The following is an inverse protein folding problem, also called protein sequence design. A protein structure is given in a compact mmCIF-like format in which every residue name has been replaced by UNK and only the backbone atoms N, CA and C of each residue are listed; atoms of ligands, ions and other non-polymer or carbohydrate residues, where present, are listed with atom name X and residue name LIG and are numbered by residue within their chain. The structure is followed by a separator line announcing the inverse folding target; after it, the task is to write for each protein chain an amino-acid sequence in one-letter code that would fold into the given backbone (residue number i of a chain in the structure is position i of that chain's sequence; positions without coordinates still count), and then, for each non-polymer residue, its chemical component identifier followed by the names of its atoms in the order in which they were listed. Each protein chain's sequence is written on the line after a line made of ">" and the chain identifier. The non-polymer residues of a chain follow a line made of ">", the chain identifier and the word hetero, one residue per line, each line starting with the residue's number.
data_IF_546817541682
#
_entry.id   IF_546817541682
#
_cell.length_a   1.000
_cell.length_b   1.000
_cell.length_c   1.000
_cell.angle_alpha   90.00
_cell.angle_beta   90.00
_cell.angle_gamma   90.00
#
_symmetry.space_group_name_H-M   'P 1'
#
loop_
_entity.id
_entity.type
_entity.pdbx_description
1 polymer ?
#
# COMPACT_ATOMS: atom_id res chain seq x y z
N UNK A 1 0.83 -45.25 4.68
CA UNK A 1 0.50 -43.92 4.42
C UNK A 1 -1.06 -43.97 3.84
N UNK A 2 -2.19 -43.11 4.28
CA UNK A 2 -3.74 -43.40 4.38
C UNK A 2 -3.62 -42.37 3.03
N UNK A 3 -3.62 -42.68 1.23
CA UNK A 3 -3.50 -42.31 -0.32
C UNK A 3 -5.03 -41.18 0.08
N UNK A 4 -4.67 -40.36 0.26
CA UNK A 4 -6.26 -39.20 0.30
C UNK A 4 -6.16 -38.71 -1.28
N UNK A 5 -7.66 -39.13 -2.19
CA UNK A 5 -7.54 -38.58 -3.23
C UNK A 5 -8.16 -36.77 -3.18
N UNK A 6 -6.96 -35.74 -3.78
CA UNK A 6 -7.55 -34.19 -3.75
C UNK A 6 -8.52 -34.29 -5.35
N UNK A 7 -9.75 -34.15 -4.53
CA UNK A 7 -10.96 -33.73 -5.77
C UNK A 7 -10.04 -31.98 -6.24
N UNK A 8 -8.99 -31.40 -7.34
CA UNK A 8 -8.71 -30.29 -7.43
C UNK A 8 -9.47 -29.35 -7.99
N UNK A 9 -10.52 -29.86 -8.32
CA UNK A 9 -11.76 -29.13 -9.30
C UNK A 9 -12.83 -28.73 -8.54
N UNK A 10 -12.78 -29.01 -7.15
CA UNK A 10 -13.63 -28.20 -6.60
C UNK A 10 -13.33 -26.91 -5.99
N UNK A 11 -11.97 -26.20 -6.16
CA UNK A 11 -10.98 -25.14 -6.57
C UNK A 11 -11.50 -24.03 -7.36
N UNK A 12 -12.22 -24.77 -8.31
CA UNK A 12 -11.90 -24.00 -9.82
C UNK A 12 -13.04 -23.08 -9.55
N UNK A 13 -12.83 -21.87 -9.57
CA UNK A 13 -14.12 -20.89 -9.63
C UNK A 13 -14.10 -19.86 -8.62
N UNK A 14 -13.60 -20.76 -7.37
CA UNK A 14 -13.40 -19.70 -5.88
C UNK A 14 -12.77 -18.60 -6.52
N UNK A 15 -13.72 -17.16 -6.11
CA UNK A 15 -13.10 -16.59 -6.02
C UNK A 15 -13.23 -15.36 -4.77
N UNK A 16 -12.66 -14.62 -4.47
CA UNK A 16 -13.08 -13.56 -3.39
C UNK A 16 -13.76 -12.56 -3.93
N UNK A 17 -14.28 -11.79 -3.33
CA UNK A 17 -15.18 -10.04 -4.08
C UNK A 17 -13.67 -9.88 -4.18
N UNK A 18 -13.26 -9.25 -5.93
CA UNK A 18 -12.20 -8.39 -6.04
C UNK A 18 -12.64 -7.34 -6.25
N UNK A 19 -12.31 -6.19 -6.13
CA UNK A 19 -13.12 -4.44 -6.11
C UNK A 19 -12.14 -4.30 -6.74
N UNK A 20 -12.74 -2.63 -7.91
CA UNK A 20 -11.79 -2.08 -8.55
C UNK A 20 -11.21 -0.92 -7.87
N UNK A 21 -10.08 -0.79 -8.49
CA UNK A 21 -9.28 0.79 -8.09
C UNK A 21 -10.23 2.33 -7.16
N UNK A 22 -11.62 1.98 -7.95
CA UNK A 22 -12.61 3.13 -8.00
C UNK A 22 -12.89 3.21 -6.10
N UNK A 23 -12.46 2.00 -5.71
CA UNK A 23 -13.19 1.62 -4.21
C UNK A 23 -12.29 2.48 -3.03
N UNK A 24 -10.72 2.87 -3.36
CA UNK A 24 -9.87 3.11 -2.73
C UNK A 24 -9.80 4.47 -2.20
N UNK A 25 -10.24 4.69 -1.07
CA UNK A 25 -10.89 6.14 -0.02
C UNK A 25 -9.87 6.99 0.07
N UNK A 26 -9.08 7.50 -1.37
CA UNK A 26 -8.05 8.71 -1.90
C UNK A 26 -8.56 9.83 -1.02
N UNK A 27 -10.23 9.96 -1.40
CA UNK A 27 -10.61 11.21 -0.36
C UNK A 27 -10.80 11.72 1.20
N UNK A 28 -10.70 10.31 1.85
CA UNK A 28 -10.49 10.49 3.69
C UNK A 28 -9.13 11.26 4.25
N UNK A 29 -8.19 10.81 3.28
CA UNK A 29 -6.87 11.28 3.69
C UNK A 29 -7.04 12.93 4.30
N UNK A 30 -6.26 12.60 5.53
CA UNK A 30 -6.64 14.42 6.19
C UNK A 30 -4.70 14.62 6.92
N UNK A 31 -4.62 16.55 6.55
CA UNK A 31 -3.54 16.47 7.10
C UNK A 31 -3.55 17.19 8.31
N UNK A 32 -2.14 17.13 8.99
CA UNK A 32 -2.21 18.64 10.43
C UNK A 32 -0.91 19.19 10.16
N UNK A 33 -1.40 20.45 10.58
CA UNK A 33 -0.11 21.63 10.28
C UNK A 33 1.22 20.75 10.78
N UNK A 34 2.53 20.99 10.08
CA UNK A 34 3.79 20.82 10.79
C UNK A 34 4.06 22.17 10.96
N UNK A 35 4.64 21.97 12.89
CA UNK A 35 4.78 23.64 13.10
C UNK A 35 6.40 23.60 13.21
N UNK A 36 7.08 22.92 12.49
CA UNK A 36 8.73 23.04 12.52
C UNK A 36 9.09 23.17 10.95
N UNK A 37 8.14 24.28 10.32
CA UNK A 37 7.85 24.67 8.63
C UNK A 37 9.87 25.00 8.48
N UNK A 38 10.34 24.58 7.39
CA UNK A 38 12.16 24.76 6.98
C UNK A 38 12.75 24.03 7.52
N UNK A 39 12.29 22.85 8.54
CA UNK A 39 13.15 22.19 8.97
C UNK A 39 13.24 20.48 8.93
N UNK A 40 14.23 19.58 8.33
CA UNK A 40 14.31 18.79 7.49
C UNK A 40 14.08 17.53 8.72
N UNK A 41 12.83 17.27 9.24
CA UNK A 41 12.68 16.17 10.12
C UNK A 41 12.37 15.27 9.25
N UNK A 42 12.72 13.93 9.58
CA UNK A 42 12.35 12.59 8.70
C UNK A 42 11.65 12.04 9.78
N UNK A 43 10.33 11.20 9.20
CA UNK A 43 9.31 10.77 9.63
C UNK A 43 9.27 9.08 8.94
N UNK A 44 9.41 8.22 10.04
CA UNK A 44 9.07 7.05 9.18
C UNK A 44 7.90 6.36 9.63
N UNK A 45 6.99 5.51 8.83
CA UNK A 45 5.39 5.21 9.56
C UNK A 45 5.51 3.85 8.85
N UNK A 46 5.83 2.35 9.80
CA UNK A 46 6.26 0.98 9.15
C UNK A 46 4.38 0.31 9.08
N UNK A 47 4.32 -0.22 8.71
CA UNK A 47 2.55 -1.06 8.73
C UNK A 47 3.23 -2.71 7.95
N UNK A 48 2.50 -3.64 8.52
CA UNK A 48 2.68 -4.85 8.25
C UNK A 48 1.15 -4.64 8.39
N UNK A 49 0.44 -4.64 8.11
CA UNK A 49 -1.05 -4.40 7.93
C UNK A 49 -2.21 -4.69 6.63
N UNK A 50 -0.65 -3.93 5.37
CA UNK A 50 -1.07 -3.79 4.16
C UNK A 50 -1.46 -5.01 3.46
N UNK A 51 -2.42 -5.25 2.57
CA UNK A 51 -2.98 -6.07 2.09
C UNK A 51 -3.75 -5.52 0.70
N UNK A 52 -3.67 -6.26 -0.59
CA UNK A 52 -4.88 -6.02 -1.74
C UNK A 52 -4.96 -7.54 -2.30
N UNK A 53 -5.91 -7.64 -3.38
CA UNK A 53 -5.94 -8.70 -4.04
C UNK A 53 -5.05 -9.14 -5.14
N UNK A 54 -4.40 -9.79 -5.61
CA UNK A 54 -3.94 -10.10 -6.94
C UNK A 54 -4.82 -10.71 -8.14
N UNK A 55 -5.03 -9.50 -9.51
CA UNK A 55 -5.98 -9.15 -10.38
C UNK A 55 -6.21 -10.30 -10.92
N UNK A 56 -5.34 -11.27 -10.97
CA UNK A 56 -5.60 -13.09 -12.02
C UNK A 56 -5.94 -13.97 -10.94
N UNK A 57 -5.27 -14.09 -9.77
CA UNK A 57 -5.91 -15.15 -8.93
C UNK A 57 -6.63 -15.07 -7.96
N UNK A 58 -7.27 -13.59 -8.01
CA UNK A 58 -8.25 -13.84 -6.72
C UNK A 58 -7.77 -13.77 -5.34
N UNK A 59 -6.28 -14.25 -5.07
CA UNK A 59 -5.83 -14.83 -3.91
C UNK A 59 -5.16 -13.05 -3.35
N UNK A 60 -5.12 -13.09 -1.81
CA UNK A 60 -4.53 -11.82 -1.24
C UNK A 60 -3.10 -11.81 -0.89
N UNK A 61 -2.63 -10.31 -2.02
CA UNK A 61 -1.24 -10.37 -1.40
C UNK A 61 -0.99 -9.50 -0.12
N UNK A 62 -0.20 -9.78 0.90
CA UNK A 62 0.43 -8.93 2.13
C UNK A 62 2.09 -8.62 1.58
N UNK A 63 1.74 -7.00 2.50
CA UNK A 63 3.33 -6.26 2.72
C UNK A 63 3.69 -5.66 3.82
N UNK A 64 4.59 -5.23 4.16
CA UNK A 64 5.40 -4.89 4.75
C UNK A 64 5.59 -3.42 4.22
N UNK A 65 5.07 -2.25 4.44
CA UNK A 65 4.97 -1.05 4.02
C UNK A 65 6.24 -0.21 4.95
N UNK A 66 6.80 0.68 4.36
CA UNK A 66 7.50 1.68 4.90
C UNK A 66 7.19 2.96 4.16
N UNK A 67 6.67 3.59 4.93
CA UNK A 67 6.54 5.08 4.49
C UNK A 67 7.59 6.41 5.19
N UNK A 68 8.44 6.48 4.80
CA UNK A 68 9.25 7.47 5.00
C UNK A 68 9.29 8.81 4.22
N UNK A 69 9.19 10.23 5.03
CA UNK A 69 9.15 11.66 4.20
C UNK A 69 9.26 12.50 5.29
N UNK A 70 9.76 13.45 4.18
CA UNK A 70 10.15 14.91 5.11
C UNK A 70 9.02 16.14 4.92
N UNK A 71 8.24 16.13 5.46
CA UNK A 71 6.84 17.18 5.74
C UNK A 71 7.83 18.62 5.31
N UNK A 72 6.86 19.13 4.42
CA UNK A 72 7.08 20.55 3.78
C UNK A 72 6.32 21.47 4.62
N UNK A 73 4.90 21.34 5.04
CA UNK A 73 4.21 22.15 5.73
C UNK A 73 3.13 21.09 6.44
N UNK A 74 2.68 20.20 5.92
CA UNK A 74 1.90 19.12 6.33
C UNK A 74 2.17 18.31 6.83
N UNK A 75 1.47 17.29 7.77
CA UNK A 75 1.76 16.13 8.56
C UNK A 75 0.55 15.53 8.42
N UNK A 76 0.60 14.16 7.42
CA UNK A 76 -0.39 12.66 7.42
C UNK A 76 -0.60 12.72 8.37
N UNK A 77 -1.99 12.63 8.74
CA UNK A 77 -2.95 12.20 10.00
C UNK A 77 -3.37 10.66 10.07
N UNK A 78 -2.61 10.14 10.86
CA UNK A 78 -2.49 8.86 11.09
C UNK A 78 -3.91 8.02 11.30
N UNK A 79 -5.11 8.18 11.82
CA UNK A 79 -6.44 7.51 11.49
C UNK A 79 -6.82 7.46 9.99
N UNK A 80 -6.52 8.48 9.04
CA UNK A 80 -6.92 8.78 7.20
C UNK A 80 -6.06 7.50 7.06
N UNK A 81 -4.64 7.80 7.26
CA UNK A 81 -3.71 6.78 6.55
C UNK A 81 -4.14 5.42 6.72
N UNK A 82 -4.56 5.27 7.98
CA UNK A 82 -5.05 3.70 8.73
C UNK A 82 -5.89 3.34 7.33
N UNK A 83 -7.17 4.13 7.35
CA UNK A 83 -8.70 3.49 6.64
C UNK A 83 -7.94 3.65 5.12
N UNK A 84 -6.99 4.44 4.37
CA UNK A 84 -6.74 4.48 3.05
C UNK A 84 -6.11 3.45 2.93
N UNK A 85 -4.91 2.89 3.46
CA UNK A 85 -4.28 1.61 3.50
C UNK A 85 -5.06 0.49 3.06
N UNK A 86 -6.11 0.62 4.31
CA UNK A 86 -7.30 -0.92 4.47
C UNK A 86 -8.42 -0.38 3.28
N UNK A 87 -8.89 0.19 2.65
CA UNK A 87 -9.19 0.00 1.38
C UNK A 87 -8.88 -0.37 0.26
N UNK A 88 -7.43 -0.76 0.37
CA UNK A 88 -7.41 -1.78 -0.44
C UNK A 88 -7.12 -3.38 -0.76
N UNK A 89 -7.69 -3.79 0.52
CA UNK A 89 -8.10 -4.94 1.27
C UNK A 89 -8.70 -6.02 0.17
N UNK A 90 -9.25 -5.51 -0.51
CA UNK A 90 -9.80 -6.14 -1.76
C UNK A 90 -10.32 -5.78 -3.10
N UNK A 91 -8.95 -5.10 -3.49
CA UNK A 91 -8.59 -4.18 -4.52
C UNK A 91 -7.74 -5.12 -5.33
N UNK A 92 -8.34 -5.23 -6.45
CA UNK A 92 -7.28 -6.43 -7.43
C UNK A 92 -6.15 -4.91 -8.15
N UNK A 93 -5.08 -5.15 -7.28
CA UNK A 93 -3.92 -4.56 -8.52
C UNK A 93 -2.63 -5.44 -8.12
N UNK A 94 -1.93 -4.68 -8.97
CA UNK A 94 -0.29 -5.20 -9.26
C UNK A 94 0.64 -4.68 -8.01
N UNK A 95 1.38 -5.32 -7.60
CA UNK A 95 2.30 -5.18 -6.32
C UNK A 95 2.98 -3.62 -6.61
N UNK A 96 3.45 -3.24 -8.07
CA UNK A 96 4.06 -2.59 -8.19
C UNK A 96 3.33 -0.99 -8.75
N UNK A 97 2.59 -1.57 -9.26
CA UNK A 97 0.99 -0.02 -9.02
C UNK A 97 0.92 -0.01 -7.80
N UNK A 98 0.06 -0.54 -6.93
CA UNK A 98 -0.16 -0.33 -5.14
C UNK A 98 0.72 0.61 -4.94
N UNK A 99 2.32 0.28 -4.72
CA UNK A 99 3.38 1.14 -4.33
C UNK A 99 3.25 2.26 -4.66
N UNK A 100 3.22 2.86 -5.89
CA UNK A 100 3.11 3.61 -7.07
C UNK A 100 1.95 4.58 -6.68
N UNK A 101 0.90 3.88 -6.65
CA UNK A 101 -0.34 4.27 -6.35
C UNK A 101 -0.21 5.59 -4.75
N UNK A 102 0.09 4.49 -3.57
CA UNK A 102 0.41 4.81 -2.45
C UNK A 102 1.33 6.13 -2.41
N UNK A 103 2.36 6.38 -3.38
CA UNK A 103 3.30 7.20 -3.36
C UNK A 103 2.43 8.70 -3.66
N UNK A 104 2.05 8.60 -5.14
CA UNK A 104 1.28 9.73 -6.02
C UNK A 104 0.31 10.29 -4.66
N UNK A 105 -0.86 9.58 -4.06
CA UNK A 105 -1.88 9.82 -3.34
C UNK A 105 -1.49 10.11 -1.88
N UNK A 106 -0.41 10.04 -1.42
CA UNK A 106 -0.44 10.55 -0.20
C UNK A 106 0.95 11.76 -0.72
N UNK A 107 1.60 11.90 -1.72
CA UNK A 107 2.42 13.25 -1.97
C UNK A 107 1.65 14.05 -2.61
N UNK A 108 0.08 13.73 -3.67
CA UNK A 108 -0.64 14.53 -3.71
C UNK A 108 -1.71 15.19 -2.27
N UNK A 109 -1.88 14.76 -1.57
CA UNK A 109 -2.03 14.78 -0.09
C UNK A 109 -1.41 16.21 0.83
N UNK A 110 -0.19 15.50 0.84
CA UNK A 110 0.99 16.63 2.12
C UNK A 110 1.66 17.66 0.95
N UNK A 111 2.34 17.73 -0.01
CA UNK A 111 3.31 17.98 -0.78
C UNK A 111 4.54 18.14 0.68
N UNK A 112 5.06 16.39 0.43
CA UNK A 112 6.16 16.64 1.12
C UNK A 112 7.53 17.37 0.51
N UNK A 113 8.83 17.52 0.74
CA UNK A 113 9.72 17.63 0.70
C UNK A 113 10.57 17.03 0.21
N UNK A 114 10.47 15.16 0.11
CA UNK A 114 10.65 14.16 0.22
C UNK A 114 9.80 12.77 0.86
N UNK A 115 9.88 11.91 -0.38
CA UNK A 115 8.57 10.78 0.08
C UNK A 115 9.27 9.37 -0.58
N UNK A 116 9.67 8.19 0.32
CA UNK A 116 9.87 7.11 -0.11
C UNK A 116 8.83 6.33 0.08
N UNK A 117 7.87 5.29 -0.44
CA UNK A 117 7.57 3.83 -0.20
C UNK A 117 8.58 2.97 -0.36
N UNK A 118 8.63 2.09 0.21
CA UNK A 118 9.22 0.67 0.27
C UNK A 118 7.86 -0.17 0.74
N UNK A 119 7.76 -1.12 -0.21
CA UNK A 119 6.74 -2.19 0.13
C UNK A 119 7.63 -3.66 -0.11
N UNK A 120 7.52 -4.51 1.30
CA UNK A 120 8.31 -5.84 0.67
C UNK A 120 7.12 -6.77 1.20
N UNK A 121 6.93 -7.22 -0.33
CA UNK A 121 5.78 -8.30 -0.52
C UNK A 121 5.83 -9.69 0.15
N UNK A 122 4.97 -10.01 0.41
CA UNK A 122 5.40 -11.70 0.56
C UNK A 122 5.02 -12.57 -0.64
N UNK A 123 5.73 -13.94 -0.10
CA UNK A 123 6.42 -14.48 -1.46
C UNK A 123 5.43 -14.97 -2.07
N UNK A 124 5.41 -15.49 -3.75
CA UNK A 124 4.53 -15.98 -4.57
C UNK A 124 5.44 -17.26 -4.92
N UNK A 125 5.07 -18.33 -5.38
CA UNK A 125 5.98 -19.46 -5.77
C UNK A 125 7.26 -19.29 -5.44
N UNK A 126 7.62 -19.04 -4.08
CA UNK A 126 9.25 -18.78 -3.43
C UNK A 126 9.44 -17.50 -3.93
N UNK A 127 9.34 -16.96 -5.04
CA UNK A 127 9.73 -15.50 -5.26
C UNK A 127 9.41 -14.18 -4.50
N UNK A 128 10.37 -13.71 -3.69
CA UNK A 128 9.99 -12.30 -2.98
C UNK A 128 10.33 -11.02 -3.86
N UNK A 129 9.21 -9.90 -3.30
CA UNK A 129 9.19 -8.76 -3.88
C UNK A 129 9.38 -7.52 -3.36
N UNK A 130 10.33 -6.69 -3.51
CA UNK A 130 10.39 -5.48 -2.89
C UNK A 130 10.03 -4.39 -3.75
N UNK A 131 9.41 -3.65 -3.99
CA UNK A 131 9.33 -2.13 -4.80
C UNK A 131 9.72 -1.03 -3.53
N UNK A 132 10.30 -0.34 -4.30
CA UNK A 132 10.81 0.65 -3.89
C UNK A 132 10.36 2.19 -5.02
N UNK A 133 9.49 3.08 -4.13
CA UNK A 133 9.04 4.50 -5.01
C UNK A 133 9.29 5.88 -4.31
N UNK A 134 9.90 6.79 -5.24
CA UNK A 134 10.09 7.85 -4.15
C UNK A 134 10.44 8.94 -5.14
N UNK A 135 9.86 10.19 -4.43
CA UNK A 135 9.29 11.54 -4.84
C UNK A 135 10.40 12.59 -4.49
N UNK A 136 11.32 13.33 -5.07
CA UNK A 136 11.43 14.48 -4.41
C UNK A 136 11.09 15.66 -5.01
N UNK A 137 10.61 16.63 -4.28
CA UNK A 137 10.02 18.08 -4.98
C UNK A 137 11.23 19.11 -5.63
N UNK A 138 10.74 19.04 -6.75
CA UNK A 138 11.63 20.25 -7.94
C UNK A 138 11.33 21.71 -7.14
N UNK A 139 12.51 22.67 -7.08
CA UNK A 139 12.80 23.50 -6.77
C UNK A 139 11.59 24.58 -7.61
#
# INVERSE_FOLDING_TARGET
>A
MARVEHDYDKYQGIRFDTQDESVILVNILETIPYEYVGKRTEVNIPTNEFTSVCPWSGLPDFADIKIMFVPNKELIEMKSLKYYLTSYRNVGIYQEHATNRILNDLVACCDPLYMKIEADWNKRGGLGTTVVVEYTRED
#
